data_IF_720747419447
#
_entry.id   IF_720747419447
#
_cell.length_a   1.000
_cell.length_b   1.000
_cell.length_c   1.000
_cell.angle_alpha   90.00
_cell.angle_beta   90.00
_cell.angle_gamma   90.00
#
_symmetry.space_group_name_H-M   'P 1'
#
loop_
_entity.id
_entity.type
_entity.pdbx_description
1 polymer ?
#
# COMPACT_ATOMS: atom_id res chain seq x y z
N UNK A 1 -45.81 -5.76 -45.91
CA UNK A 1 -45.02 -4.78 -44.98
C UNK A 1 -44.17 -5.58 -43.62
N UNK A 2 -44.93 -6.39 -42.95
CA UNK A 2 -44.49 -7.12 -42.19
C UNK A 2 -43.16 -7.71 -42.09
N UNK A 3 -43.30 -8.23 -43.29
CA UNK A 3 -41.73 -9.55 -44.18
C UNK A 3 -40.57 -8.25 -43.50
N UNK A 4 -40.43 -7.69 -44.00
CA UNK A 4 -39.53 -6.32 -44.81
C UNK A 4 -39.16 -6.12 -43.02
N UNK A 5 -40.05 -5.89 -42.18
CA UNK A 5 -39.54 -5.35 -41.23
C UNK A 5 -38.83 -6.21 -40.16
N UNK A 6 -39.37 -7.39 -40.34
CA UNK A 6 -38.91 -8.45 -39.62
C UNK A 6 -37.23 -8.76 -40.32
N UNK A 7 -36.91 -9.14 -41.16
CA UNK A 7 -35.91 -9.01 -42.23
C UNK A 7 -34.84 -7.84 -41.78
N UNK A 8 -35.04 -6.58 -41.44
CA UNK A 8 -34.41 -5.36 -40.85
C UNK A 8 -34.19 -5.62 -39.28
N UNK A 9 -35.06 -6.05 -38.81
CA UNK A 9 -34.78 -6.02 -37.39
C UNK A 9 -33.67 -7.47 -37.08
N UNK A 10 -34.04 -8.40 -38.21
CA UNK A 10 -33.09 -9.53 -37.95
C UNK A 10 -31.55 -9.41 -37.90
N UNK A 11 -31.39 -8.34 -39.33
CA UNK A 11 -29.98 -8.31 -39.99
C UNK A 11 -29.20 -7.23 -38.94
N UNK A 12 -30.25 -6.24 -38.30
CA UNK A 12 -29.81 -4.99 -36.93
C UNK A 12 -29.38 -6.00 -35.31
N UNK A 13 -29.96 -7.00 -35.32
CA UNK A 13 -29.66 -7.95 -34.25
C UNK A 13 -28.37 -8.81 -34.25
N UNK A 14 -28.17 -9.07 -35.55
CA UNK A 14 -26.71 -10.19 -36.21
C UNK A 14 -25.63 -9.46 -35.93
N UNK A 15 -26.08 -7.81 -36.52
CA UNK A 15 -24.73 -7.12 -36.52
C UNK A 15 -24.73 -6.15 -35.30
N UNK A 16 -25.23 -6.15 -34.25
CA UNK A 16 -25.38 -5.92 -32.71
C UNK A 16 -24.21 -6.85 -32.00
N UNK A 17 -24.56 -8.31 -32.34
CA UNK A 17 -23.81 -9.38 -32.59
C UNK A 17 -22.44 -9.39 -32.46
N UNK A 18 -22.40 -9.10 -33.66
CA UNK A 18 -20.86 -9.40 -34.58
C UNK A 18 -20.05 -8.11 -33.59
N UNK A 19 -21.02 -7.14 -33.32
CA UNK A 19 -20.01 -5.73 -32.63
C UNK A 19 -19.94 -6.26 -31.19
N UNK A 20 -20.68 -6.48 -30.51
CA UNK A 20 -20.81 -7.46 -28.98
C UNK A 20 -19.45 -8.28 -28.95
N UNK A 21 -19.02 -9.36 -30.25
CA UNK A 21 -17.72 -10.01 -29.69
C UNK A 21 -16.84 -9.76 -29.97
N UNK A 22 -16.90 -8.85 -31.31
CA UNK A 22 -15.62 -7.70 -31.84
C UNK A 22 -14.99 -7.33 -30.59
N UNK A 23 -16.11 -6.41 -29.71
CA UNK A 23 -15.54 -5.89 -28.44
C UNK A 23 -14.87 -6.52 -27.04
N UNK A 24 -15.81 -7.67 -27.22
CA UNK A 24 -14.76 -8.50 -26.24
C UNK A 24 -13.46 -9.07 -26.39
N UNK A 25 -13.14 -9.32 -27.72
CA UNK A 25 -11.91 -9.44 -27.98
C UNK A 25 -11.10 -8.50 -28.21
N UNK A 26 -11.37 -7.30 -28.20
CA UNK A 26 -10.36 -6.01 -28.13
C UNK A 26 -10.72 -5.48 -26.68
N UNK A 27 -11.10 -5.84 -25.59
CA UNK A 27 -10.92 -5.25 -24.19
C UNK A 27 -10.27 -6.21 -23.43
N UNK A 28 -9.06 -5.95 -22.70
CA UNK A 28 -8.21 -6.67 -22.12
C UNK A 28 -9.15 -6.68 -20.36
N UNK A 29 -9.46 -8.20 -20.47
CA UNK A 29 -10.62 -8.29 -19.16
C UNK A 29 -9.60 -8.87 -18.55
N UNK A 30 -7.83 -9.30 -18.75
CA UNK A 30 -7.37 -10.20 -17.70
C UNK A 30 -6.88 -9.06 -17.14
N UNK A 31 -7.04 -7.34 -17.58
CA UNK A 31 -5.89 -6.53 -16.94
C UNK A 31 -7.20 -6.21 -16.17
N UNK A 32 -8.22 -6.62 -15.71
CA UNK A 32 -9.36 -5.37 -14.90
C UNK A 32 -9.34 -7.32 -13.98
N UNK A 33 -9.55 -8.03 -14.19
CA UNK A 33 -9.34 -9.31 -13.09
C UNK A 33 -8.19 -9.14 -12.02
N UNK A 34 -6.76 -8.82 -12.88
CA UNK A 34 -5.59 -8.55 -12.02
C UNK A 34 -5.97 -7.52 -10.87
N UNK A 35 -6.66 -8.26 -9.40
CA UNK A 35 -6.57 -7.34 -8.39
C UNK A 35 -5.06 -7.12 -8.17
N UNK A 36 -5.16 -5.92 -8.50
CA UNK A 36 -3.07 -5.36 -8.09
C UNK A 36 -2.58 -6.69 -6.45
N UNK A 37 -2.42 -7.65 -6.69
CA UNK A 37 -2.23 -8.25 -5.51
C UNK A 37 -1.09 -7.51 -4.40
N UNK A 38 -0.81 -6.63 -3.54
CA UNK A 38 -0.09 -6.14 -2.93
C UNK A 38 1.16 -7.17 -2.57
N UNK A 39 2.14 -6.91 -2.90
CA UNK A 39 3.14 -8.41 -2.79
C UNK A 39 3.09 -8.72 -1.38
N UNK A 40 2.83 -9.48 -1.72
CA UNK A 40 2.97 -10.54 -0.13
C UNK A 40 4.34 -10.17 0.54
N UNK A 41 3.13 -9.49 1.62
CA UNK A 41 4.65 -8.50 2.68
C UNK A 41 4.94 -9.91 3.56
N UNK A 42 6.39 -10.09 3.30
CA UNK A 42 6.81 -11.80 4.61
C UNK A 42 6.52 -11.09 5.58
N UNK A 43 5.74 -12.45 6.44
CA UNK A 43 5.61 -11.94 8.05
C UNK A 43 6.49 -11.50 8.47
N UNK A 44 6.47 -10.38 8.81
CA UNK A 44 7.67 -9.69 9.76
C UNK A 44 7.77 -10.67 11.11
N UNK A 45 8.69 -10.79 10.83
CA UNK A 45 9.28 -11.66 12.68
C UNK A 45 9.24 -10.63 13.86
N UNK A 46 8.32 -11.38 14.68
CA UNK A 46 7.64 -10.25 16.07
C UNK A 46 9.11 -10.54 16.80
N UNK A 47 9.85 -9.42 17.15
CA UNK A 47 10.68 -9.74 18.65
C UNK A 47 10.03 -9.45 19.55
N UNK A 48 11.08 -10.06 20.63
CA UNK A 48 10.63 -9.66 22.10
C UNK A 48 10.68 -8.19 22.73
N UNK A 49 11.13 -7.43 21.53
CA UNK A 49 11.79 -6.02 22.20
C UNK A 49 12.09 -5.24 20.68
N UNK A 50 12.12 -4.25 20.61
CA UNK A 50 12.89 -3.05 19.44
C UNK A 50 13.63 -2.57 20.09
N UNK A 51 14.72 -2.13 19.22
CA UNK A 51 15.95 -1.51 19.65
C UNK A 51 15.59 0.04 18.78
N UNK A 52 15.10 1.21 19.28
CA UNK A 52 15.10 2.57 18.97
C UNK A 52 16.64 3.15 19.09
N UNK A 53 17.38 3.64 17.21
CA UNK A 53 18.04 4.31 16.93
C UNK A 53 17.95 5.45 16.33
N UNK A 54 19.06 6.32 16.97
CA UNK A 54 19.40 7.66 16.28
C UNK A 54 19.92 7.06 15.00
N UNK A 55 19.60 7.74 13.79
CA UNK A 55 20.02 7.28 12.20
C UNK A 55 20.96 7.65 12.22
N UNK A 56 21.63 9.06 12.53
CA UNK A 56 22.85 9.68 11.80
C UNK A 56 24.13 9.81 13.04
N UNK A 57 23.66 9.58 14.39
CA UNK A 57 24.64 8.84 15.49
C UNK A 57 24.85 7.52 15.94
N UNK A 58 24.13 6.77 15.92
CA UNK A 58 23.79 5.56 15.97
C UNK A 58 23.43 5.56 17.32
N UNK A 59 23.66 5.84 17.63
CA UNK A 59 23.00 6.49 19.53
C UNK A 59 21.69 5.42 19.96
N UNK A 60 21.69 4.91 21.21
CA UNK A 60 20.35 4.34 21.43
C UNK A 60 19.50 5.14 22.25
N UNK A 61 18.09 5.37 21.71
CA UNK A 61 17.26 6.13 21.95
C UNK A 61 16.20 4.97 23.24
N UNK A 62 15.76 4.16 23.39
CA UNK A 62 14.91 3.16 23.81
C UNK A 62 14.96 1.75 23.59
N UNK A 63 14.23 1.49 24.00
CA UNK A 63 13.74 -0.38 24.22
C UNK A 63 12.32 -0.09 24.07
N UNK A 64 11.91 -0.95 23.11
CA UNK A 64 10.18 -0.96 23.12
C UNK A 64 9.70 -2.61 22.82
N UNK A 65 8.82 -3.03 23.88
CA UNK A 65 8.22 -4.12 23.52
C UNK A 65 7.24 -4.54 22.86
N UNK A 66 7.02 -3.25 21.87
CA UNK A 66 5.93 -3.61 20.84
C UNK A 66 6.38 -3.41 19.80
N UNK A 67 5.51 -3.63 18.50
CA UNK A 67 5.88 -3.45 17.19
C UNK A 67 6.09 -2.23 16.39
N UNK A 68 7.15 -1.63 16.29
CA UNK A 68 7.64 -0.62 15.58
C UNK A 68 7.62 -0.91 14.10
N UNK A 69 6.82 0.41 13.77
CA UNK A 69 7.02 0.57 11.99
C UNK A 69 7.24 1.88 11.57
N UNK A 70 7.67 2.33 10.36
CA UNK A 70 7.87 3.29 10.18
C UNK A 70 7.43 4.42 9.90
N UNK A 71 7.83 5.58 10.02
CA UNK A 71 6.46 6.80 10.59
C UNK A 71 6.15 6.40 12.33
N UNK A 72 6.68 5.54 12.97
CA UNK A 72 6.57 6.17 14.30
C UNK A 72 7.27 7.32 15.09
N UNK A 73 6.82 7.65 15.96
CA UNK A 73 7.29 8.46 16.54
C UNK A 73 7.89 8.55 18.10
N UNK A 74 9.53 8.73 18.17
CA UNK A 74 9.71 8.26 19.86
C UNK A 74 10.12 9.97 20.61
N UNK A 75 9.68 10.02 21.88
CA UNK A 75 10.85 11.33 22.19
C UNK A 75 11.49 11.09 22.89
N UNK A 76 12.87 11.18 22.91
CA UNK A 76 14.03 10.75 24.25
C UNK A 76 13.56 11.91 25.35
N UNK A 77 14.54 11.14 26.27
CA UNK A 77 14.79 11.73 27.31
C UNK A 77 15.02 12.98 27.71
N UNK A 78 15.76 13.14 26.78
CA UNK A 78 16.34 15.11 26.24
C UNK A 78 15.30 15.68 25.29
N UNK A 79 14.08 15.33 25.54
CA UNK A 79 12.98 16.21 25.02
C UNK A 79 12.71 16.46 23.24
N UNK A 80 13.98 15.32 22.91
CA UNK A 80 14.01 15.66 21.57
C UNK A 80 13.00 14.72 20.86
N UNK A 81 12.16 14.59 19.68
CA UNK A 81 11.17 14.02 18.94
C UNK A 81 11.98 13.62 18.14
N UNK A 82 11.68 12.17 17.20
CA UNK A 82 12.28 11.36 16.30
C UNK A 82 10.89 10.16 15.40
N UNK A 83 11.38 10.40 14.76
CA UNK A 83 10.29 9.76 13.76
C UNK A 83 11.53 8.08 13.16
N UNK A 84 11.03 7.21 13.44
CA UNK A 84 11.21 5.92 12.61
C UNK A 84 11.22 5.94 11.15
N UNK A 85 12.19 5.85 10.42
CA UNK A 85 12.71 6.16 8.78
C UNK A 85 12.96 4.73 8.52
N UNK A 86 13.62 4.18 9.29
CA UNK A 86 13.87 2.47 8.42
C UNK A 86 13.53 1.65 9.71
N UNK A 87 13.20 0.28 9.66
CA UNK A 87 13.53 -1.01 10.24
C UNK A 87 14.14 -1.83 9.76
N UNK A 88 14.89 -2.70 10.60
CA UNK A 88 15.91 -3.56 10.71
C UNK A 88 15.90 -4.77 11.23
N UNK A 89 15.23 -5.97 10.88
CA UNK A 89 14.94 -7.25 11.95
C UNK A 89 14.21 -6.55 13.24
N UNK A 90 15.04 -6.36 14.33
CA UNK A 90 14.57 -5.66 15.70
C UNK A 90 14.99 -4.27 15.73
N UNK A 91 15.66 -3.76 15.17
CA UNK A 91 16.25 -1.94 15.04
C UNK A 91 15.51 -1.24 14.39
N UNK A 92 15.10 0.03 14.83
CA UNK A 92 14.36 0.93 14.19
C UNK A 92 15.09 2.17 14.13
N UNK A 93 15.46 2.69 13.03
CA UNK A 93 16.65 3.93 12.69
C UNK A 93 15.43 4.99 12.97
N UNK A 94 15.57 5.68 14.13
CA UNK A 94 14.74 7.07 13.95
C UNK A 94 15.14 8.67 13.13
N UNK A 95 14.92 9.37 12.46
CA UNK A 95 15.42 10.27 12.59
C UNK A 95 14.84 11.58 13.51
N UNK A 96 16.12 12.48 14.05
CA UNK A 96 15.66 13.73 14.58
C UNK A 96 14.67 14.47 14.04
N UNK A 97 13.77 15.38 14.63
CA UNK A 97 12.47 16.34 13.46
C UNK A 97 12.56 16.91 14.57
N UNK A 98 12.57 17.61 16.07
CA UNK A 98 12.07 19.04 16.50
C UNK A 98 12.68 18.83 18.37
N UNK A 99 12.80 19.69 18.57
CA UNK A 99 13.03 19.38 20.24
C UNK A 99 11.27 19.74 20.83
N UNK A 100 10.67 19.33 22.01
CA UNK A 100 9.79 19.33 22.36
C UNK A 100 10.08 20.15 23.58
N UNK A 101 9.16 21.16 24.37
CA UNK A 101 8.81 22.17 25.10
C UNK A 101 7.72 21.73 25.94
N UNK A 102 8.14 20.89 27.31
CA UNK A 102 7.19 20.30 28.27
C UNK A 102 6.64 21.18 28.99
N UNK A 103 7.14 22.65 29.25
CA UNK A 103 6.51 23.24 29.74
C UNK A 103 5.45 24.08 30.37
N UNK A 104 4.25 23.96 29.16
CA UNK A 104 3.11 24.42 28.94
C UNK A 104 2.21 24.44 30.14
#
# INVERSE_FOLDING_TARGET
MLKRRLLLIAGALLLIGCIAVSSIHLLPLENFLLIQQKPEQTPQKVYDYYIIVDEETGNHLMYVPLVVGIGDEVLSEDNKLYQVVRVEGNQAYARFVRDVDLNQ
#
